data_IF_769918849300
#
_entry.id   IF_769918849300
#
_cell.length_a   1.000
_cell.length_b   1.000
_cell.length_c   1.000
_cell.angle_alpha   90.00
_cell.angle_beta   90.00
_cell.angle_gamma   90.00
#
_symmetry.space_group_name_H-M   'P 1'
#
loop_
_entity.id
_entity.type
_entity.pdbx_description
1 polymer ?
#
# COMPACT_ATOMS: atom_id res chain seq x y z
N UNK A 1 7.90 2.28 -30.79
CA UNK A 1 6.34 1.62 -30.57
C UNK A 1 6.67 0.50 -28.96
N UNK A 2 5.44 0.91 -27.73
CA UNK A 2 6.06 0.15 -26.79
C UNK A 2 5.98 -1.84 -26.89
N UNK A 3 6.75 -2.46 -27.68
CA UNK A 3 6.41 -3.42 -27.99
C UNK A 3 6.35 -4.18 -27.00
N UNK A 4 5.08 -4.58 -26.62
CA UNK A 4 4.54 -5.84 -25.61
C UNK A 4 4.67 -5.67 -24.57
N UNK A 5 4.77 -4.30 -23.65
CA UNK A 5 4.87 -4.03 -22.27
C UNK A 5 3.57 -3.92 -22.06
N UNK A 6 3.39 -4.72 -20.50
CA UNK A 6 2.13 -5.35 -19.64
C UNK A 6 2.13 -4.19 -18.54
N UNK A 7 0.73 -3.73 -18.69
CA UNK A 7 0.13 -3.12 -17.10
C UNK A 7 -0.57 -3.27 -16.67
N UNK A 8 -0.78 -3.27 -15.22
CA UNK A 8 -1.73 -3.87 -14.58
C UNK A 8 -2.32 -2.92 -13.81
N UNK A 9 -3.78 -2.45 -14.17
CA UNK A 9 -4.74 -1.28 -13.30
C UNK A 9 -5.08 -2.33 -12.25
N UNK A 10 -5.38 -1.94 -11.13
CA UNK A 10 -6.27 -2.52 -9.96
C UNK A 10 -7.02 -1.20 -9.58
N UNK A 11 -8.13 -1.08 -9.79
CA UNK A 11 -9.45 0.02 -9.92
C UNK A 11 -11.17 -0.39 -9.53
N UNK A 12 -11.75 -0.19 -8.84
CA UNK A 12 -12.96 -0.76 -8.45
C UNK A 12 -14.09 -0.19 -9.48
N UNK A 13 -13.72 1.35 -9.93
CA UNK A 13 -14.86 2.36 -10.09
C UNK A 13 -14.49 1.74 -11.56
N UNK A 14 -15.94 1.79 -12.30
CA UNK A 14 -16.11 1.16 -13.91
C UNK A 14 -16.18 2.50 -14.77
N UNK A 15 -15.90 3.27 -14.58
CA UNK A 15 -15.58 4.33 -15.42
C UNK A 15 -14.51 5.32 -15.32
N UNK A 16 -13.51 4.69 -14.21
CA UNK A 16 -11.94 5.23 -14.16
C UNK A 16 -10.94 4.47 -15.02
N UNK A 17 -12.01 2.65 -14.39
CA UNK A 17 -11.22 1.32 -15.41
C UNK A 17 -11.32 1.73 -16.85
N UNK A 18 -12.56 2.20 -17.60
CA UNK A 18 -12.75 2.56 -19.11
C UNK A 18 -11.37 3.74 -19.33
N UNK A 19 -11.43 4.97 -18.35
CA UNK A 19 -10.71 5.77 -18.77
C UNK A 19 -9.14 5.71 -18.89
N UNK A 20 -8.32 4.80 -17.86
CA UNK A 20 -7.58 3.87 -17.90
C UNK A 20 -6.75 3.52 -18.88
N UNK A 21 -7.40 2.46 -18.87
CA UNK A 21 -7.66 1.30 -20.09
C UNK A 21 -7.57 1.68 -21.51
N UNK A 22 -8.47 2.67 -22.28
CA UNK A 22 -8.55 3.46 -23.23
C UNK A 22 -7.02 4.48 -23.29
N UNK A 23 -6.98 5.11 -22.33
CA UNK A 23 -5.83 5.95 -22.40
C UNK A 23 -4.58 4.78 -23.04
N UNK A 24 -4.51 4.17 -22.13
CA UNK A 24 -2.61 2.92 -22.05
C UNK A 24 -3.02 2.00 -23.39
N UNK A 25 -4.66 1.63 -23.75
CA UNK A 25 -4.15 1.00 -24.88
C UNK A 25 -4.25 1.46 -26.40
N UNK A 26 -4.56 2.75 -26.05
CA UNK A 26 -4.31 3.99 -27.31
C UNK A 26 -2.88 4.18 -27.79
N UNK A 27 -2.01 4.06 -26.70
CA UNK A 27 -0.77 4.11 -26.69
C UNK A 27 -0.41 2.84 -26.97
N UNK A 28 -0.50 1.73 -26.84
CA UNK A 28 -0.08 0.31 -27.34
C UNK A 28 0.48 0.08 -26.27
N UNK A 29 -0.11 -0.05 -24.98
CA UNK A 29 0.27 -1.34 -23.70
C UNK A 29 -0.64 -2.06 -23.78
N UNK A 30 -0.14 -3.62 -23.34
CA UNK A 30 -1.28 -4.23 -23.40
C UNK A 30 -1.45 -4.54 -21.61
N UNK A 31 -2.68 -3.89 -21.68
CA UNK A 31 -3.64 -3.95 -20.69
C UNK A 31 -4.32 -5.10 -19.61
N UNK A 32 -3.61 -5.13 -18.31
CA UNK A 32 -4.56 -5.90 -17.37
C UNK A 32 -5.42 -5.40 -16.45
N UNK A 33 -6.83 -6.02 -16.46
CA UNK A 33 -7.60 -4.73 -15.15
C UNK A 33 -8.29 -5.93 -14.66
N UNK A 34 -8.37 -5.30 -13.33
CA UNK A 34 -9.13 -6.47 -12.30
C UNK A 34 -9.07 -5.15 -10.85
N UNK A 35 -10.66 -5.32 -10.30
CA UNK A 35 -11.34 -4.54 -9.37
C UNK A 35 -11.00 -4.35 -8.00
N UNK A 36 -10.28 -5.36 -7.57
CA UNK A 36 -10.17 -5.29 -6.05
C UNK A 36 -8.89 -6.17 -5.77
N UNK A 37 -8.06 -5.89 -4.76
CA UNK A 37 -6.64 -6.51 -3.88
C UNK A 37 -6.65 -8.00 -4.04
N UNK A 38 -7.38 -8.92 -4.42
CA UNK A 38 -7.69 -10.44 -4.43
C UNK A 38 -6.93 -10.58 -6.28
N UNK A 39 -8.02 -10.22 -6.95
CA UNK A 39 -7.61 -9.97 -7.89
C UNK A 39 -6.13 -9.37 -8.63
N UNK A 40 -5.87 -8.30 -8.24
CA UNK A 40 -4.57 -7.69 -8.59
C UNK A 40 -3.39 -8.50 -7.57
N UNK A 41 -3.42 -8.99 -6.53
CA UNK A 41 -2.31 -10.00 -5.97
C UNK A 41 -2.40 -11.16 -7.01
N UNK A 42 -3.05 -11.93 -7.24
CA UNK A 42 -3.41 -13.03 -7.99
C UNK A 42 -2.79 -12.84 -9.61
N UNK A 43 -3.20 -11.66 -10.48
CA UNK A 43 -2.78 -11.01 -11.26
C UNK A 43 -1.38 -11.33 -10.58
N UNK A 44 -0.25 -10.74 -9.99
CA UNK A 44 1.01 -9.90 -9.83
C UNK A 44 1.70 -11.50 -9.51
N UNK A 45 0.95 -12.51 -9.25
CA UNK A 45 1.13 -14.19 -8.77
C UNK A 45 1.36 -14.79 -9.77
N UNK A 46 0.69 -14.74 -10.77
CA UNK A 46 0.53 -15.59 -12.17
C UNK A 46 1.90 -15.16 -13.63
N UNK A 47 1.55 -13.70 -13.29
CA UNK A 47 2.95 -13.45 -14.07
C UNK A 47 3.17 -12.41 -14.28
N UNK A 48 4.86 -11.43 -14.77
CA UNK A 48 5.19 -10.49 -14.67
C UNK A 48 4.28 -9.12 -15.41
N UNK A 49 4.38 -8.02 -14.58
CA UNK A 49 4.08 -6.61 -15.40
C UNK A 49 5.07 -5.67 -14.99
N UNK A 50 4.93 -5.01 -15.88
CA UNK A 50 6.10 -3.84 -16.23
C UNK A 50 6.28 -2.67 -15.71
N UNK A 51 4.27 -2.26 -15.49
CA UNK A 51 4.08 -1.45 -14.36
C UNK A 51 2.88 -1.92 -14.04
N UNK A 52 2.37 -1.09 -12.57
CA UNK A 52 1.34 -1.39 -11.79
C UNK A 52 0.40 0.09 -11.40
N UNK A 53 -0.43 0.41 -11.88
CA UNK A 53 -1.46 1.41 -11.49
C UNK A 53 -2.38 1.27 -10.72
N UNK A 54 -2.66 1.52 -9.65
CA UNK A 54 -3.60 1.04 -8.58
C UNK A 54 -4.25 1.87 -7.72
N UNK A 55 -5.46 2.42 -7.72
CA UNK A 55 -6.22 2.78 -6.52
C UNK A 55 -5.84 2.96 -4.75
N UNK A 56 -5.86 3.62 -4.23
CA UNK A 56 -5.80 3.21 -2.57
C UNK A 56 -7.34 3.02 -2.27
N UNK A 57 -8.01 3.63 -2.51
CA UNK A 57 -9.52 3.11 -2.23
C UNK A 57 -10.63 1.84 -3.02
N UNK A 58 -9.79 0.62 -2.81
CA UNK A 58 -10.42 -0.31 -3.66
C UNK A 58 -11.48 -1.04 -2.44
N UNK A 59 -13.08 -0.87 -2.93
CA UNK A 59 -13.74 -1.63 -2.19
C UNK A 59 -14.67 -0.66 -1.00
N UNK A 60 -15.59 -0.12 -1.67
CA UNK A 60 -16.42 0.58 -0.86
C UNK A 60 -16.79 0.06 0.45
N UNK A 61 -16.91 -0.94 0.96
CA UNK A 61 -17.35 -1.88 1.85
C UNK A 61 -15.68 -1.88 3.39
N UNK A 62 -15.00 -1.05 2.77
CA UNK A 62 -13.88 -1.13 3.42
C UNK A 62 -13.01 -0.04 3.35
N UNK A 63 -13.01 1.37 3.23
CA UNK A 63 -12.81 2.35 2.81
C UNK A 63 -11.00 2.27 2.87
N UNK A 64 -10.45 2.77 1.96
CA UNK A 64 -8.93 2.72 1.93
C UNK A 64 -7.82 1.61 2.00
N UNK A 65 -8.66 0.34 2.24
CA UNK A 65 -8.02 -0.94 2.82
C UNK A 65 -6.96 -1.64 1.60
N UNK A 66 -8.02 -1.74 0.56
CA UNK A 66 -7.32 -3.19 -0.88
C UNK A 66 -6.68 -1.82 -1.61
N UNK A 67 -6.47 -1.02 -1.69
CA UNK A 67 -5.17 -0.59 -2.36
C UNK A 67 -3.62 -0.43 -1.84
N UNK A 68 -4.30 0.12 -0.59
CA UNK A 68 -2.78 0.74 0.57
C UNK A 68 -2.09 -1.08 0.61
N UNK A 69 -2.83 -2.28 0.95
CA UNK A 69 -2.40 -3.18 1.16
C UNK A 69 -2.03 -4.16 0.31
N UNK A 70 -2.38 -3.87 -1.34
CA UNK A 70 -1.34 -4.16 -2.07
C UNK A 70 -0.25 -3.85 -2.43
N UNK A 71 -0.17 -2.39 -2.63
CA UNK A 71 0.73 -1.51 -2.33
C UNK A 71 2.01 -1.88 -1.66
N UNK A 72 1.58 -2.16 -0.16
CA UNK A 72 2.14 -2.76 0.74
C UNK A 72 2.77 -4.46 0.42
N UNK A 73 2.27 -4.91 -0.26
CA UNK A 73 2.52 -6.13 -1.02
C UNK A 73 3.57 -6.43 -2.11
N UNK A 74 3.42 -6.15 -3.02
CA UNK A 74 4.12 -5.13 -4.15
C UNK A 74 5.49 -4.66 -3.87
N UNK A 75 5.37 -3.44 -2.58
CA UNK A 75 6.82 -3.29 -2.51
C UNK A 75 7.81 -4.39 -1.41
N UNK A 76 7.06 -5.38 -1.07
CA UNK A 76 8.05 -6.60 -0.23
C UNK A 76 8.17 -7.44 -1.72
N UNK A 77 7.65 -7.71 -2.11
CA UNK A 77 7.81 -9.14 -3.42
C UNK A 77 7.80 -8.89 -4.58
N UNK A 78 8.13 -7.42 -5.16
CA UNK A 78 7.73 -6.66 -6.55
C UNK A 78 8.92 -5.46 -6.37
N UNK A 79 9.79 -5.65 -5.67
CA UNK A 79 10.33 -4.13 -5.24
C UNK A 79 11.48 -3.23 -6.68
N UNK A 80 11.57 -4.28 -7.39
CA UNK A 80 11.85 -4.00 -8.99
C UNK A 80 10.87 -3.20 -10.03
N UNK A 81 9.39 -3.47 -9.75
CA UNK A 81 8.52 -3.18 -10.55
C UNK A 81 7.54 -1.45 -10.15
N UNK A 82 7.54 -0.71 -11.11
CA UNK A 82 7.43 0.78 -11.18
C UNK A 82 5.68 0.66 -10.36
N UNK A 83 5.24 1.74 -9.64
CA UNK A 83 4.11 1.51 -9.16
C UNK A 83 3.91 3.55 -9.43
N UNK A 84 2.37 3.25 -10.31
CA UNK A 84 1.25 4.78 -9.80
C UNK A 84 0.48 4.55 -9.05
N UNK A 85 0.27 5.75 -8.16
CA UNK A 85 -0.96 5.80 -7.67
C UNK A 85 -1.78 6.66 -8.15
N UNK A 86 -3.26 6.47 -8.16
CA UNK A 86 -4.32 7.10 -9.01
C UNK A 86 -5.61 6.98 -7.98
N UNK A 87 -5.21 8.22 -7.02
CA UNK A 87 -6.59 8.43 -6.08
C UNK A 87 -7.22 9.23 -6.02
N UNK A 88 -8.37 8.97 -5.17
CA UNK A 88 -9.36 10.39 -4.80
C UNK A 88 -8.39 11.54 -3.29
N UNK A 89 -9.11 13.17 -3.96
CA UNK A 89 -8.88 13.77 -2.94
C UNK A 89 -8.29 13.55 -1.38
N UNK A 90 -8.42 12.74 -0.61
CA UNK A 90 -9.04 12.34 0.63
C UNK A 90 -7.48 11.72 0.91
N UNK A 91 -6.74 10.74 0.10
CA UNK A 91 -5.24 10.47 -0.02
C UNK A 91 -4.71 11.40 -0.11
N UNK A 92 -3.82 12.42 -0.15
CA UNK A 92 -2.14 13.19 -0.44
C UNK A 92 -2.01 12.89 0.63
N UNK A 93 -2.46 12.97 1.83
CA UNK A 93 -1.31 12.99 3.10
C UNK A 93 -0.76 11.73 3.52
N UNK A 94 -1.95 10.77 3.32
CA UNK A 94 -1.58 9.24 3.06
C UNK A 94 -0.39 8.65 2.07
N UNK A 95 -0.37 9.67 0.75
CA UNK A 95 0.50 9.54 -0.32
C UNK A 95 1.31 9.83 -0.56
N UNK A 96 1.57 10.98 0.93
CA UNK A 96 2.93 11.71 0.99
C UNK A 96 4.03 10.53 1.69
N UNK A 97 3.52 9.77 3.00
CA UNK A 97 4.16 9.10 3.25
C UNK A 97 4.46 7.75 2.85
N UNK A 98 3.59 7.28 1.65
CA UNK A 98 3.41 5.94 1.18
C UNK A 98 4.54 5.93 -0.13
N UNK A 99 5.11 7.35 -0.63
CA UNK A 99 5.86 7.73 -1.94
C UNK A 99 7.29 7.16 -0.75
N UNK A 100 7.58 7.42 0.54
CA UNK A 100 8.88 7.38 0.58
C UNK A 100 9.19 5.68 1.07
N UNK A 101 7.68 5.24 1.38
CA UNK A 101 8.05 4.18 2.35
C UNK A 101 7.90 3.11 1.25
N UNK A 102 7.03 3.14 -0.09
CA UNK A 102 6.77 2.22 -1.27
C UNK A 102 7.02 1.86 -2.20
N UNK A 103 7.99 3.30 -2.58
CA UNK A 103 8.73 3.46 -3.45
C UNK A 103 7.91 3.84 -4.76
N UNK A 104 7.04 4.12 -4.74
CA UNK A 104 5.87 5.16 -5.85
C UNK A 104 6.58 5.85 -6.81
N UNK A 105 6.51 5.56 -7.96
CA UNK A 105 7.11 6.18 -9.03
C UNK A 105 6.33 7.66 -9.28
N UNK A 106 5.19 7.85 -9.08
CA UNK A 106 4.02 8.82 -8.67
C UNK A 106 2.68 9.34 -8.26
N UNK A 107 1.81 10.15 -8.21
CA UNK A 107 0.45 10.31 -7.60
C UNK A 107 0.25 11.31 -8.54
N UNK A 108 -1.31 10.29 -8.85
CA UNK A 108 -1.68 11.30 -9.49
C UNK A 108 -3.40 11.31 -9.17
N UNK A 109 -3.58 12.73 -8.16
CA UNK A 109 -5.11 12.49 -7.53
C UNK A 109 -6.24 12.76 -9.03
N UNK A 110 -7.39 12.22 -8.49
CA UNK A 110 -8.35 11.90 -9.89
C UNK A 110 -9.20 12.94 -10.20
N UNK A 111 -9.63 14.20 -9.40
CA UNK A 111 -9.61 15.22 -9.55
C UNK A 111 -9.02 16.65 -10.15
N UNK A 112 -7.64 16.15 -10.56
CA UNK A 112 -6.51 16.71 -11.19
C UNK A 112 -6.27 16.02 -12.24
N UNK A 113 -6.82 14.95 -12.81
CA UNK A 113 -6.53 14.11 -13.75
C UNK A 113 -6.07 14.46 -15.15
N UNK A 114 -5.27 14.79 -15.52
CA UNK A 114 -4.86 15.05 -17.06
C UNK A 114 -4.49 14.04 -18.04
N UNK A 115 -4.87 13.52 -19.04
CA UNK A 115 -4.21 12.31 -19.67
C UNK A 115 -2.68 12.50 -20.33
N UNK A 116 -2.99 13.79 -20.52
CA UNK A 116 -1.62 13.96 -21.33
C UNK A 116 -0.09 13.97 -20.13
N UNK A 117 -0.27 14.49 -18.92
CA UNK A 117 0.92 14.49 -17.76
C UNK A 117 0.53 12.80 -17.51
N UNK A 118 -0.46 12.16 -17.30
CA UNK A 118 -0.71 10.54 -16.95
C UNK A 118 -0.10 9.81 -17.92
N UNK A 119 0.03 10.28 -19.29
CA UNK A 119 0.69 9.27 -20.40
C UNK A 119 2.61 9.46 -20.01
N UNK A 120 2.78 10.95 -19.95
CA UNK A 120 4.35 11.40 -19.71
C UNK A 120 4.56 10.56 -18.51
N UNK A 121 3.71 10.23 -17.23
CA UNK A 121 4.36 9.64 -16.58
C UNK A 121 4.17 8.45 -16.32
N UNK A 122 3.57 7.55 -17.43
CA UNK A 122 3.86 6.43 -17.77
C UNK A 122 5.08 5.40 -18.38
N UNK A 123 5.13 6.88 -19.40
CA UNK A 123 6.11 6.69 -20.22
C UNK A 123 7.48 6.65 -19.59
N UNK A 124 7.69 7.45 -18.55
CA UNK A 124 8.46 7.61 -17.68
C UNK A 124 9.33 7.20 -16.52
N UNK A 125 8.11 6.20 -16.25
CA UNK A 125 8.69 5.20 -15.17
C UNK A 125 8.53 4.00 -15.74
N UNK A 126 8.30 3.36 -17.07
CA UNK A 126 8.66 2.66 -17.95
C UNK A 126 10.10 2.69 -18.09
N UNK A 127 10.27 4.03 -18.90
CA UNK A 127 11.60 3.95 -19.17
C UNK A 127 13.03 3.99 -18.20
N UNK A 128 12.76 4.35 -16.91
CA UNK A 128 13.25 4.02 -15.67
C UNK A 128 13.30 2.37 -15.49
N UNK A 129 12.70 1.33 -15.43
CA UNK A 129 12.57 0.47 -15.30
C UNK A 129 12.70 -0.48 -16.37
N UNK A 130 13.68 0.17 -17.86
CA UNK A 130 14.01 -0.52 -18.97
C UNK A 130 15.96 -0.49 -19.20
N UNK A 131 16.25 0.83 -17.86
CA UNK A 131 17.84 1.09 -17.91
C UNK A 131 18.24 0.03 -16.46
N UNK A 132 17.47 -0.86 -15.98
CA UNK A 132 17.85 -1.62 -14.79
C UNK A 132 18.58 -2.91 -15.20
N UNK A 133 17.95 -3.20 -16.10
CA UNK A 133 17.88 -4.71 -16.91
C UNK A 133 19.50 -5.16 -17.28
N UNK A 134 20.29 -4.35 -17.12
CA UNK A 134 21.70 -4.42 -17.80
C UNK A 134 22.92 -5.42 -16.31
N UNK A 135 21.96 -5.67 -15.23
CA UNK A 135 22.37 -6.58 -13.71
C UNK A 135 22.00 -8.19 -14.37
N UNK A 136 23.13 -8.80 -14.30
CA UNK A 136 22.66 -10.72 -15.06
C UNK A 136 22.23 -11.14 -13.97
N UNK A 137 20.61 -11.58 -14.17
CA UNK A 137 19.82 -11.95 -13.42
C UNK A 137 20.39 -13.46 -12.73
N UNK A 138 20.15 -13.93 -11.53
CA UNK A 138 20.18 -15.11 -11.18
C UNK A 138 19.37 -16.02 -11.73
N UNK A 139 19.80 -16.81 -12.69
CA UNK A 139 19.64 -17.97 -13.47
C UNK A 139 18.81 -19.04 -12.63
N UNK A 140 17.39 -19.36 -13.47
CA UNK A 140 16.22 -20.34 -13.09
C UNK A 140 16.87 -21.80 -12.52
N UNK A 141 16.68 -22.27 -11.09
CA UNK A 141 16.83 -23.39 -10.80
C UNK A 141 16.42 -23.87 -9.11
N UNK A 142 14.61 -24.40 -9.40
CA UNK A 142 13.85 -24.92 -8.41
C UNK A 142 14.43 -25.25 -6.91
N UNK A 143 13.71 -24.81 -5.86
CA UNK A 143 13.42 -25.53 -4.90
C UNK A 143 12.49 -24.40 -3.87
N UNK A 144 11.45 -24.91 -3.44
CA UNK A 144 10.60 -24.01 -2.72
C UNK A 144 11.44 -23.70 -1.16
N UNK A 145 10.63 -22.07 -0.86
CA UNK A 145 11.37 -21.62 0.51
C UNK A 145 11.60 -22.17 1.66
N UNK A 146 12.84 -22.64 1.98
CA UNK A 146 12.79 -22.79 3.27
C UNK A 146 13.02 -21.29 4.30
N UNK A 147 12.31 -21.66 5.41
CA UNK A 147 12.23 -20.53 6.11
C UNK A 147 14.02 -19.41 6.44
N UNK A 148 13.99 -18.44 6.11
CA UNK A 148 15.29 -17.78 6.36
C UNK A 148 15.76 -17.44 8.08
N UNK A 149 16.30 -17.99 8.32
CA UNK A 149 17.11 -17.65 9.22
C UNK A 149 18.17 -16.59 9.66
N UNK A 150 17.76 -15.76 10.90
CA UNK A 150 18.38 -14.70 11.14
C UNK A 150 19.47 -14.32 10.81
N UNK A 151 19.90 -13.95 9.87
CA UNK A 151 21.44 -12.84 10.06
C UNK A 151 21.26 -11.94 8.20
N UNK A 152 21.31 -10.57 8.77
CA UNK A 152 21.48 -9.04 7.84
C UNK A 152 20.92 -8.74 7.49
N UNK A 153 19.55 -8.24 8.42
CA UNK A 153 18.80 -6.99 7.91
C UNK A 153 19.29 -5.86 8.46
N UNK A 154 20.45 -5.03 8.86
CA UNK A 154 20.54 -4.06 9.61
C UNK A 154 20.91 -2.72 8.97
N UNK A 155 19.82 -2.28 8.68
CA UNK A 155 18.88 -1.12 7.86
C UNK A 155 18.43 -0.13 7.34
N UNK A 156 17.42 -0.94 7.59
CA UNK A 156 15.72 -0.37 6.66
C UNK A 156 14.71 -0.66 8.42
N UNK A 157 15.04 -0.67 9.03
CA UNK A 157 13.85 -0.63 10.58
C UNK A 157 13.95 0.38 11.21
N UNK A 158 14.99 1.34 11.02
CA UNK A 158 14.70 2.96 12.00
C UNK A 158 13.57 3.35 12.08
N UNK A 159 13.05 3.87 10.67
CA UNK A 159 12.10 4.65 10.68
C UNK A 159 10.39 4.06 10.83
N UNK A 160 10.22 2.52 10.47
CA UNK A 160 9.43 2.63 10.90
C UNK A 160 9.19 2.09 12.35
N UNK A 161 10.17 1.52 12.97
CA UNK A 161 10.52 1.56 14.89
C UNK A 161 9.74 2.72 15.24
N UNK A 162 10.03 4.01 14.66
CA UNK A 162 10.04 5.17 15.10
C UNK A 162 8.30 6.12 15.17
N UNK A 163 7.82 5.34 14.03
CA UNK A 163 6.31 5.69 13.59
C UNK A 163 4.92 4.39 14.40
N UNK A 164 6.02 3.38 14.59
CA UNK A 164 5.36 2.89 15.47
C UNK A 164 4.82 3.52 17.05
N UNK A 165 5.81 3.56 17.63
CA UNK A 165 6.21 4.05 18.86
C UNK A 165 5.62 5.29 19.28
N UNK A 166 5.31 6.40 17.62
CA UNK A 166 4.75 7.22 18.07
C UNK A 166 3.51 7.20 18.11
N UNK A 167 2.93 5.96 16.97
CA UNK A 167 1.59 5.46 16.89
C UNK A 167 1.20 4.85 19.15
N UNK A 168 1.86 4.48 19.12
CA UNK A 168 2.16 3.63 20.76
C UNK A 168 2.13 5.07 21.66
N UNK A 169 2.28 6.27 21.53
CA UNK A 169 2.61 7.33 22.26
C UNK A 169 1.00 8.04 21.97
N UNK A 170 0.61 8.17 20.93
CA UNK A 170 -0.28 8.32 20.56
C UNK A 170 -2.07 7.85 21.45
N UNK A 171 -2.08 6.74 21.39
CA UNK A 171 -2.98 5.76 21.91
C UNK A 171 -2.67 5.84 23.40
N UNK A 172 -1.58 5.72 23.79
CA UNK A 172 -1.38 6.04 25.49
C UNK A 172 -1.90 7.25 26.26
N UNK A 173 -1.50 8.15 25.36
CA UNK A 173 -2.18 9.83 25.96
C UNK A 173 -2.87 10.17 25.15
N UNK A 174 -3.80 9.81 24.49
CA UNK A 174 -5.40 10.46 24.12
C UNK A 174 -6.09 9.77 23.87
N UNK A 175 -5.94 8.27 23.71
CA UNK A 175 -7.38 7.47 24.07
C UNK A 175 -7.37 7.28 25.85
N UNK A 176 -9.00 7.28 26.12
CA UNK A 176 -9.04 6.22 26.95
C UNK A 176 -9.23 5.27 26.97
N UNK A 177 -9.52 4.15 28.07
CA UNK A 177 -9.63 3.12 27.70
C UNK A 177 -11.01 2.35 27.10
N UNK A 178 -12.20 2.97 27.22
CA UNK A 178 -13.48 3.11 26.16
C UNK A 178 -13.22 3.07 24.77
N UNK A 179 -12.56 4.16 24.36
CA UNK A 179 -12.29 4.42 22.99
C UNK A 179 -11.02 3.29 22.08
N UNK A 180 -9.96 2.74 23.41
CA UNK A 180 -9.61 1.80 22.87
C UNK A 180 -10.14 0.60 22.88
N UNK A 181 -11.24 0.59 23.39
CA UNK A 181 -11.88 -0.62 22.98
C UNK A 181 -12.83 -0.67 21.91
N UNK A 182 -13.31 0.32 21.90
CA UNK A 182 -14.03 0.71 20.41
C UNK A 182 -13.36 0.88 19.29
N UNK A 183 -12.05 1.31 19.14
CA UNK A 183 -10.61 1.05 18.02
C UNK A 183 -11.07 -0.11 17.81
N UNK A 184 -10.46 -1.29 18.97
CA UNK A 184 -10.49 -2.87 18.44
C UNK A 184 -11.90 -3.53 18.18
N UNK A 185 -12.87 -2.71 18.27
CA UNK A 185 -14.16 -3.24 17.81
C UNK A 185 -14.28 -2.73 16.51
N UNK A 186 -13.85 -1.89 16.13
CA UNK A 186 -13.77 -1.25 14.87
C UNK A 186 -12.84 -1.82 13.78
N UNK A 187 -11.63 -2.42 14.41
CA UNK A 187 -10.54 -3.32 13.45
C UNK A 187 -10.77 -4.88 13.81
N UNK A 188 -12.31 -5.17 14.04
CA UNK A 188 -12.67 -6.84 14.18
C UNK A 188 -10.98 -6.92 15.37
N UNK A 189 -10.78 -6.64 16.24
CA UNK A 189 -9.47 -7.25 17.46
C UNK A 189 -10.84 -7.27 18.33
N UNK A 190 -11.15 -8.55 19.13
CA UNK A 190 -11.10 -8.38 20.37
C UNK A 190 -10.40 -8.20 21.49
N UNK A 191 -10.85 -6.89 22.36
CA UNK A 191 -10.26 -6.29 23.07
C UNK A 191 -9.76 -7.21 24.17
N UNK A 192 -10.76 -8.07 24.92
CA UNK A 192 -10.20 -9.39 26.00
C UNK A 192 -9.54 -10.12 25.63
N UNK A 193 -9.44 -10.49 24.61
CA UNK A 193 -8.25 -11.42 23.71
C UNK A 193 -6.65 -10.83 23.97
N UNK A 194 -6.71 -9.49 23.91
CA UNK A 194 -5.46 -8.76 24.39
C UNK A 194 -4.80 -8.81 25.85
N UNK A 195 -3.67 -8.76 25.19
CA UNK A 195 -2.81 -9.42 26.64
C UNK A 195 -3.63 -8.68 27.79
N UNK A 196 -3.34 -8.83 29.22
CA UNK A 196 -3.86 -8.74 30.50
C UNK A 196 -2.88 -7.74 30.99
N UNK A 197 -3.31 -6.24 31.30
CA UNK A 197 -2.77 -5.68 31.84
C UNK A 197 -3.53 -3.84 31.74
N UNK A 198 -2.40 -2.86 31.84
CA UNK A 198 -2.85 -1.63 32.00
C UNK A 198 -3.20 -1.32 30.03
N UNK A 199 -3.57 -0.31 29.82
CA UNK A 199 -3.86 0.85 28.76
C UNK A 199 -2.83 0.92 27.73
N UNK A 200 -1.84 1.26 28.19
CA UNK A 200 -0.27 1.15 27.35
C UNK A 200 0.12 -0.53 27.16
N UNK A 201 0.10 -1.75 27.99
CA UNK A 201 -0.16 -3.15 27.29
C UNK A 201 -0.73 -3.40 26.48
N UNK A 202 -2.60 -2.97 26.33
CA UNK A 202 -3.33 -3.37 25.39
C UNK A 202 -3.21 -2.32 24.19
N UNK A 203 -2.83 -1.10 24.29
CA UNK A 203 -2.32 -0.67 23.03
C UNK A 203 -1.40 -0.91 21.96
N UNK A 204 0.30 -1.73 22.85
CA UNK A 204 1.15 -2.23 22.34
C UNK A 204 0.85 -3.40 21.93
N UNK A 205 -0.03 -4.46 22.40
CA UNK A 205 -0.82 -5.70 21.55
C UNK A 205 -1.52 -5.15 20.62
N UNK A 206 -2.12 -4.42 20.46
CA UNK A 206 -2.52 -4.13 19.71
C UNK A 206 -1.99 -3.77 18.42
N UNK A 207 -1.14 -3.25 18.01
CA UNK A 207 -0.10 -2.68 17.45
C UNK A 207 0.68 -3.78 16.61
N UNK A 208 0.90 -4.54 17.43
CA UNK A 208 1.61 -5.60 17.86
C UNK A 208 1.03 -6.81 16.74
N UNK A 209 -0.21 -7.00 16.76
CA UNK A 209 -1.05 -7.69 16.02
C UNK A 209 -1.59 -7.16 14.94
N UNK A 210 -1.96 -6.08 15.00
CA UNK A 210 -1.63 -5.43 13.78
C UNK A 210 -0.49 -5.38 12.79
N UNK A 211 0.34 -4.88 13.33
CA UNK A 211 1.84 -5.42 12.73
C UNK A 211 1.88 -6.77 12.37
N UNK A 212 1.65 -7.57 12.55
CA UNK A 212 1.99 -8.78 11.90
C UNK A 212 0.84 -9.33 11.09
N UNK A 213 -0.60 -8.96 11.23
CA UNK A 213 -1.21 -8.69 9.69
C UNK A 213 -1.15 -7.47 9.17
N UNK A 214 -0.25 -6.27 9.10
CA UNK A 214 0.04 -5.70 7.76
C UNK A 214 -1.17 -4.73 8.16
N UNK A 215 -1.81 -4.32 9.33
CA UNK A 215 -2.91 -4.07 9.20
C UNK A 215 -2.73 -2.69 9.98
N UNK A 216 -1.47 -2.29 10.13
CA UNK A 216 -1.43 -0.69 11.33
C UNK A 216 -1.97 0.42 10.79
N UNK A 217 -2.29 0.29 9.37
CA UNK A 217 -3.07 1.78 8.62
C UNK A 217 -4.14 1.51 8.98
N UNK A 218 -5.14 0.60 9.04
CA UNK A 218 -6.27 0.31 9.09
C UNK A 218 -6.35 1.05 10.89
N UNK A 219 -5.77 0.38 12.06
CA UNK A 219 -5.43 1.33 13.37
C UNK A 219 -5.19 2.92 13.01
N UNK A 220 -4.74 3.50 12.15
CA UNK A 220 -4.61 4.99 11.79
C UNK A 220 -6.02 5.29 11.60
N UNK A 221 -6.65 4.72 10.49
CA UNK A 221 -7.42 5.65 10.10
C UNK A 221 -8.76 5.65 11.04
N UNK A 222 -8.89 4.13 11.47
CA UNK A 222 -9.62 3.33 12.96
C UNK A 222 -9.75 5.06 13.67
N UNK A 223 -7.88 5.48 13.95
CA UNK A 223 -7.99 6.19 15.29
C UNK A 223 -8.37 7.43 14.52
N UNK A 224 -8.41 7.91 13.60
CA UNK A 224 -8.74 8.99 12.54
C UNK A 224 -9.95 9.96 12.66
N UNK A 225 -10.56 8.58 12.64
CA UNK A 225 -12.09 8.71 13.04
C UNK A 225 -12.79 8.49 13.87
N UNK A 226 -12.13 7.88 15.25
CA UNK A 226 -12.69 8.19 16.24
C UNK A 226 -12.02 9.30 17.32
N UNK A 227 -11.43 9.86 16.97
CA UNK A 227 -10.19 11.18 17.41
C UNK A 227 -9.54 12.30 15.76
N UNK A 228 -10.54 12.99 15.39
CA UNK A 228 -10.21 14.13 14.37
C UNK A 228 -9.40 15.01 14.98
N UNK A 229 -9.56 15.54 16.24
CA UNK A 229 -8.50 16.00 16.79
C UNK A 229 -7.30 15.93 17.18
N UNK A 230 -7.03 14.80 17.07
CA UNK A 230 -5.54 14.30 17.22
C UNK A 230 -4.48 14.67 16.04
N UNK A 231 -3.50 15.38 16.12
CA UNK A 231 -2.70 15.59 14.72
C UNK A 231 -1.64 14.15 14.38
N UNK A 232 -3.00 13.00 13.68
CA UNK A 232 -2.30 11.81 13.66
C UNK A 232 -0.84 12.03 12.30
N UNK A 233 -0.87 13.35 11.30
CA UNK A 233 0.70 13.53 10.48
C UNK A 233 1.61 13.87 10.91
N UNK A 234 1.37 14.05 12.72
CA UNK A 234 2.87 14.29 13.34
C UNK A 234 3.65 13.02 13.61
N UNK A 235 2.55 11.47 13.43
CA UNK A 235 3.54 10.63 13.56
C UNK A 235 4.13 9.61 12.46
N UNK A 236 4.59 10.47 11.65
CA UNK A 236 5.15 10.16 10.34
C UNK A 236 6.29 10.67 10.86
#
# INVERSE_FOLDING_TARGET
MPDGRHILIVEDDEKWQLVLRETLEDEGYDVTLVANYQDGRHALEKRPFDLTILDLNLDESAPMLGGVRLLTWISRCRDDMPRIVVSGQGDVHIVRNAFKQYDVVDFIAKDQFDIAAFIQIVEDAMRKAGTDQDKPGPTAASAPPQQPSDAGVLGKKAPEQKFLNKLLQILIARFSESELRTLCFHLEVDHDTLRDGGKDVKARELILRLKQRERIFELVQAGKQLRPDIPWDDAS
#
